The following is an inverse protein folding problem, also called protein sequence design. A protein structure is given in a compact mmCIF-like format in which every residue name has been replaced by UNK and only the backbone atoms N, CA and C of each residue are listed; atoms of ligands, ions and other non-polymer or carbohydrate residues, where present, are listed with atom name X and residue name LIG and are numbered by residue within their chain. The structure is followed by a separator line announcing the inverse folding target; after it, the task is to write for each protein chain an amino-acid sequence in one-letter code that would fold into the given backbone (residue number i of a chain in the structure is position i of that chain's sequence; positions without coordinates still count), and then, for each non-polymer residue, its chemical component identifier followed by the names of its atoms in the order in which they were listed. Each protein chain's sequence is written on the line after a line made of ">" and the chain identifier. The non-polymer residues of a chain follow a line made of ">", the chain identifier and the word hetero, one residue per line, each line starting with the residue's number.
data_IF_250479666837
#
_entry.id   IF_250479666837
#
_cell.length_a   1.000
_cell.length_b   1.000
_cell.length_c   1.000
_cell.angle_alpha   90.00
_cell.angle_beta   90.00
_cell.angle_gamma   90.00
#
_symmetry.space_group_name_H-M   'P 1'
#
loop_
_entity.id
_entity.type
_entity.pdbx_description
1 polymer ?
#
# COMPACT_ATOMS: atom_id res chain seq x y z
N UNK A 1 12.73 0.91 -11.58
CA UNK A 1 12.07 0.07 -11.86
C UNK A 1 11.39 -0.30 -9.89
N UNK A 2 10.03 -0.40 -10.12
CA UNK A 2 9.97 -0.87 -8.52
C UNK A 2 10.11 -1.91 -8.05
N UNK A 3 11.29 -1.68 -7.37
CA UNK A 3 11.73 -3.28 -5.83
C UNK A 3 10.21 -3.63 -5.62
N UNK A 4 9.39 -2.88 -4.74
CA UNK A 4 7.87 -3.46 -5.06
C UNK A 4 7.03 -2.65 -5.31
N UNK A 5 6.00 -3.02 -5.79
CA UNK A 5 4.97 -2.39 -5.95
C UNK A 5 3.21 -2.81 -5.02
N UNK A 6 3.06 -1.66 -4.45
CA UNK A 6 1.72 -2.24 -3.90
C UNK A 6 0.42 -1.35 -4.22
N UNK A 7 -0.45 -2.41 -4.26
CA UNK A 7 -1.85 -1.58 -5.37
C UNK A 7 -3.01 -2.55 -4.67
N UNK A 8 -3.99 -1.37 -4.60
CA UNK A 8 -5.22 -1.32 -3.85
C UNK A 8 -5.59 -1.72 -2.68
N UNK A 9 -3.94 -1.64 -1.58
CA UNK A 9 -4.60 -2.33 -0.08
C UNK A 9 -5.53 -1.60 0.69
N UNK A 10 -6.28 -2.29 0.96
CA UNK A 10 -7.39 -2.24 1.89
C UNK A 10 -7.26 -3.02 3.25
N UNK A 11 -7.50 -2.12 4.29
CA UNK A 11 -7.15 -2.13 5.94
C UNK A 11 -8.48 -1.98 6.78
N UNK A 12 -8.90 -2.92 7.56
CA UNK A 12 -9.90 -2.70 8.30
C UNK A 12 -9.50 -3.07 9.68
N UNK A 13 -10.27 -2.07 10.78
CA UNK A 13 -9.42 -2.78 12.33
C UNK A 13 -11.17 -2.31 12.54
N UNK A 14 -12.05 -3.66 13.18
CA UNK A 14 -12.89 -3.18 13.63
C UNK A 14 -14.07 -2.57 12.62
N UNK A 15 -14.54 -1.46 12.97
CA UNK A 15 -15.19 -0.70 11.92
C UNK A 15 -14.51 0.79 11.45
N UNK A 16 -13.76 0.88 11.70
CA UNK A 16 -12.32 1.27 10.60
C UNK A 16 -12.02 1.63 9.67
N UNK A 17 -11.75 2.03 8.48
CA UNK A 17 -11.43 1.90 7.85
C UNK A 17 -9.28 2.46 7.43
N UNK A 18 -8.77 1.84 7.78
CA UNK A 18 -7.49 2.49 7.79
C UNK A 18 -6.47 2.78 6.70
N UNK A 19 -6.69 1.95 5.90
CA UNK A 19 -6.41 2.16 4.37
C UNK A 19 -7.52 1.61 3.53
N UNK A 20 -7.57 3.09 2.65
CA UNK A 20 -8.41 2.59 1.39
C UNK A 20 -7.82 2.67 0.20
N UNK A 21 -7.66 1.78 -0.51
CA UNK A 21 -7.29 1.38 -1.86
C UNK A 21 -5.64 2.27 -2.35
N UNK A 22 -5.51 1.87 -1.11
CA UNK A 22 -3.88 2.29 -1.20
C UNK A 22 -2.67 1.78 -1.86
N UNK A 23 -2.17 3.20 -3.00
CA UNK A 23 -1.61 1.85 -3.91
C UNK A 23 0.00 3.10 -4.31
N UNK A 24 1.12 2.42 -4.32
CA UNK A 24 2.46 3.44 -4.33
C UNK A 24 3.65 2.13 -5.10
N UNK A 25 4.43 2.42 -5.04
CA UNK A 25 6.19 1.87 -5.31
C UNK A 25 6.72 2.03 -4.88
N UNK A 26 7.73 1.35 -4.18
CA UNK A 26 9.28 1.37 -3.59
C UNK A 26 10.20 1.31 -4.47
N UNK A 27 10.91 2.25 -4.59
CA UNK A 27 12.40 1.92 -5.78
C UNK A 27 13.30 1.34 -4.74
N UNK A 28 14.27 0.54 -5.41
CA UNK A 28 15.76 -0.04 -4.81
C UNK A 28 16.26 0.94 -4.02
N UNK A 29 16.90 0.62 -3.04
CA UNK A 29 17.99 1.47 -1.94
C UNK A 29 18.90 1.54 -2.58
N UNK A 30 19.13 3.16 -1.83
CA UNK A 30 21.05 3.57 -2.25
C UNK A 30 21.81 1.92 -1.92
#
# INVERSE_FOLDING_TARGET
>A
MALLSVRDVTLRFGGIVALDGVSFDVEEGH
#
